data_IF_219467530479
#
_entry.id   IF_219467530479
#
_cell.length_a   1.000
_cell.length_b   1.000
_cell.length_c   1.000
_cell.angle_alpha   90.00
_cell.angle_beta   90.00
_cell.angle_gamma   90.00
#
_symmetry.space_group_name_H-M   'P 1'
#
loop_
_entity.id
_entity.type
_entity.pdbx_description
1 polymer ?
#
# COMPACT_ATOMS: atom_id res chain seq x y z
N UNK A 1 -5.34 -31.46 5.12
CA UNK A 1 -4.87 -30.07 4.07
C UNK A 1 -4.83 -29.32 4.37
N UNK A 2 -3.50 -28.96 4.27
CA UNK A 2 -2.69 -28.30 5.48
C UNK A 2 -2.60 -26.86 4.53
N UNK A 3 -3.30 -26.25 4.87
CA UNK A 3 -3.04 -24.05 4.83
C UNK A 3 -2.80 -23.69 5.92
N UNK A 4 -1.08 -23.71 6.18
CA UNK A 4 -0.61 -22.87 7.47
C UNK A 4 -0.04 -21.67 6.05
N UNK A 5 -1.09 -21.03 6.49
CA UNK A 5 -0.36 -19.03 5.56
C UNK A 5 0.93 -19.29 6.42
N UNK A 6 2.19 -19.38 6.22
CA UNK A 6 3.06 -18.73 6.89
C UNK A 6 3.15 -17.49 6.34
N UNK A 7 3.41 -17.29 7.47
CA UNK A 7 3.52 -15.08 7.93
C UNK A 7 4.85 -15.15 8.06
N UNK A 8 5.84 -14.39 6.81
CA UNK A 8 6.77 -14.20 6.85
C UNK A 8 7.28 -13.31 8.18
N UNK A 9 8.48 -13.73 8.81
CA UNK A 9 8.99 -13.30 9.83
C UNK A 9 9.26 -11.71 9.85
N UNK A 10 8.55 -11.31 11.15
CA UNK A 10 9.05 -10.09 11.51
C UNK A 10 10.42 -8.97 11.66
N UNK A 11 10.43 -8.29 10.66
CA UNK A 11 11.86 -7.79 10.75
C UNK A 11 11.53 -6.35 11.45
N UNK A 12 12.45 -6.34 12.63
CA UNK A 12 12.69 -5.66 13.27
C UNK A 12 12.41 -3.84 12.92
N UNK A 13 11.49 -3.34 13.80
CA UNK A 13 10.79 -2.13 13.82
C UNK A 13 11.71 -1.24 13.43
N UNK A 14 11.72 -0.78 11.95
CA UNK A 14 12.48 0.60 12.02
C UNK A 14 11.30 1.56 11.86
N UNK A 15 11.46 2.35 11.73
CA UNK A 15 10.77 3.71 12.20
C UNK A 15 10.02 3.60 10.18
N UNK A 16 8.53 3.13 9.83
CA UNK A 16 8.38 3.16 8.61
C UNK A 16 8.93 5.03 7.98
N UNK A 17 10.20 5.02 7.30
CA UNK A 17 10.27 6.09 5.85
C UNK A 17 9.39 5.89 5.59
N UNK A 18 8.78 7.29 4.38
CA UNK A 18 7.92 6.93 3.23
C UNK A 18 8.07 6.25 2.10
N UNK A 19 9.07 5.94 1.99
CA UNK A 19 9.62 4.63 0.81
C UNK A 19 8.90 2.95 1.44
N UNK A 20 9.43 2.77 2.60
CA UNK A 20 9.29 1.79 3.18
C UNK A 20 7.16 1.30 3.72
N UNK A 21 6.61 2.86 3.33
CA UNK A 21 4.86 2.45 3.59
C UNK A 21 5.02 2.46 1.75
N UNK A 22 5.45 3.37 1.05
CA UNK A 22 5.17 3.00 -0.79
C UNK A 22 4.93 1.52 -1.02
N UNK A 23 6.27 1.11 -0.58
CA UNK A 23 6.45 -0.57 -0.85
C UNK A 23 5.25 -1.36 -0.51
N UNK A 24 5.18 -1.06 1.05
CA UNK A 24 3.82 -2.10 1.90
C UNK A 24 2.81 -1.92 1.00
N UNK A 25 2.40 -0.32 0.53
CA UNK A 25 1.52 -0.14 0.24
C UNK A 25 1.14 -1.17 -1.63
N UNK A 26 2.01 -1.14 -2.29
CA UNK A 26 2.32 -1.68 -3.53
C UNK A 26 1.94 -3.31 -3.33
N UNK A 27 3.11 -3.69 -2.67
CA UNK A 27 2.68 -5.60 -1.49
C UNK A 27 0.92 -5.49 -1.08
N UNK A 28 0.48 -4.61 -0.77
CA UNK A 28 -0.78 -4.91 -0.11
C UNK A 28 -1.92 -5.11 -1.27
N UNK A 29 -1.43 -3.92 -2.22
CA UNK A 29 -2.30 -3.83 -3.47
C UNK A 29 -2.50 -5.14 -4.24
N UNK A 30 -0.60 -5.34 -4.67
CA UNK A 30 -0.78 -7.19 -4.63
C UNK A 30 -1.46 -8.31 -4.45
N UNK A 31 -1.41 -8.17 -3.06
CA UNK A 31 -2.37 -9.32 -2.29
C UNK A 31 -3.79 -8.98 -2.61
N UNK A 32 -4.11 -7.84 -2.89
CA UNK A 32 -6.03 -8.02 -3.45
C UNK A 32 -5.69 -7.98 -4.80
N UNK A 33 -4.80 -8.51 -5.76
CA UNK A 33 -5.13 -8.62 -6.97
C UNK A 33 -4.89 -7.48 -7.96
N UNK A 34 -4.07 -6.59 -7.12
CA UNK A 34 -4.13 -5.26 -7.93
C UNK A 34 -4.91 -4.16 -7.68
N UNK A 35 -5.69 -4.16 -7.88
CA UNK A 35 -6.75 -2.94 -7.02
C UNK A 35 -7.54 -3.21 -5.80
N UNK A 36 -7.58 -2.43 -4.68
CA UNK A 36 -8.28 -2.43 -3.66
C UNK A 36 -8.85 -1.05 -3.12
N UNK A 37 -9.77 -0.80 -2.49
CA UNK A 37 -9.92 0.47 -1.99
C UNK A 37 -8.96 1.09 -0.76
N UNK A 38 -8.45 2.39 -0.86
CA UNK A 38 -7.60 2.81 0.28
C UNK A 38 -7.53 2.88 1.64
N UNK A 39 -8.74 2.48 2.19
CA UNK A 39 -9.16 1.72 3.18
C UNK A 39 -9.01 0.53 3.93
N UNK A 40 -8.51 -0.47 2.87
CA UNK A 40 -8.33 -1.86 3.16
C UNK A 40 -7.10 -2.26 3.06
N UNK A 41 -6.74 -1.33 2.08
CA UNK A 41 -4.88 -0.95 2.08
C UNK A 41 -4.38 -0.67 3.38
N UNK A 42 -5.06 0.96 3.87
CA UNK A 42 -4.32 1.12 5.36
C UNK A 42 -4.90 0.47 6.31
N UNK A 43 -5.55 -0.27 6.37
CA UNK A 43 -5.94 -1.36 7.16
C UNK A 43 -5.07 -2.62 7.47
N UNK A 44 -4.61 -3.19 6.01
CA UNK A 44 -3.93 -4.18 6.24
C UNK A 44 -2.67 -3.59 6.06
N UNK A 45 -1.86 -2.58 5.83
CA UNK A 45 -0.64 -2.10 6.35
C UNK A 45 -0.10 -1.99 7.48
N UNK A 46 -1.52 -1.11 8.51
CA UNK A 46 -1.63 -0.80 9.96
C UNK A 46 -1.41 -2.07 10.24
N UNK A 47 -2.26 -3.28 10.34
CA UNK A 47 -2.28 -3.94 10.62
C UNK A 47 -0.65 -5.08 9.94
N UNK A 48 0.26 -4.94 9.54
CA UNK A 48 1.38 -5.52 8.89
C UNK A 48 2.04 -5.15 10.10
N UNK A 49 2.44 -3.66 10.13
CA UNK A 49 3.03 -3.13 11.01
C UNK A 49 2.90 -2.57 12.53
N UNK A 50 2.04 -3.64 12.89
CA UNK A 50 1.37 -4.20 14.03
C UNK A 50 0.34 -2.81 14.91
N UNK A 51 0.28 -1.86 14.27
CA UNK A 51 -1.09 -1.23 14.40
C UNK A 51 -2.68 -1.31 14.50
N UNK A 52 -2.93 -1.12 15.69
CA UNK A 52 -4.39 -1.75 15.97
C UNK A 52 -5.55 -1.27 14.62
N UNK A 53 -5.96 -2.06 13.58
CA UNK A 53 -6.78 -1.54 12.72
C UNK A 53 -7.67 -0.49 13.34
N UNK A 54 -8.58 -1.15 14.33
CA UNK A 54 -9.45 -0.55 14.61
C UNK A 54 -9.38 1.12 15.14
N UNK A 55 -8.06 1.60 15.73
CA UNK A 55 -7.40 3.14 15.88
C UNK A 55 -6.30 3.28 15.79
N UNK A 56 -6.28 3.01 14.20
CA UNK A 56 -5.13 3.89 13.40
C UNK A 56 -5.02 5.54 13.51
N UNK A 57 -4.11 5.96 13.86
CA UNK A 57 -3.37 7.03 14.00
C UNK A 57 -3.74 8.17 13.05
N UNK A 58 -4.46 8.88 12.71
CA UNK A 58 -4.59 9.93 11.72
C UNK A 58 -3.53 10.51 10.84
N UNK A 59 -2.77 10.56 11.71
CA UNK A 59 -1.03 10.80 11.56
C UNK A 59 -0.46 9.61 10.29
N UNK A 60 -0.34 8.61 10.76
CA UNK A 60 -0.25 7.43 9.84
C UNK A 60 -1.00 7.17 8.58
N UNK A 61 -2.39 7.28 8.91
CA UNK A 61 -3.13 6.96 7.49
C UNK A 61 -2.62 8.64 6.65
N UNK A 62 -2.74 9.63 7.50
CA UNK A 62 -2.33 11.05 6.58
C UNK A 62 -1.09 10.63 5.46
N UNK A 63 0.28 10.12 6.47
CA UNK A 63 1.24 9.76 5.89
C UNK A 63 1.47 8.54 4.96
N UNK A 64 0.31 7.63 5.16
CA UNK A 64 0.18 6.80 3.66
C UNK A 64 -0.09 6.83 2.72
N UNK A 65 -0.79 7.97 3.18
CA UNK A 65 -2.11 8.78 1.60
C UNK A 65 -0.76 9.54 0.86
N UNK A 66 -0.32 10.81 1.58
CA UNK A 66 0.68 11.42 0.94
C UNK A 66 1.87 10.66 0.38
N UNK A 67 2.42 9.33 0.57
CA UNK A 67 3.38 8.89 0.77
C UNK A 67 3.04 8.06 -0.56
N UNK A 68 1.84 7.58 -0.90
CA UNK A 68 0.89 6.83 -2.18
C UNK A 68 0.85 8.57 -3.29
N UNK A 69 0.18 9.06 -2.94
CA UNK A 69 0.28 10.60 -3.81
C UNK A 69 1.20 11.12 -4.02
N UNK A 70 2.23 11.19 -3.35
CA UNK A 70 3.54 11.80 -3.68
C UNK A 70 4.27 10.57 -4.44
N UNK A 71 4.24 9.52 -4.81
CA UNK A 71 4.74 8.05 -5.07
C UNK A 71 4.15 7.99 -6.63
N UNK A 72 2.84 8.51 -7.11
CA UNK A 72 2.15 8.49 -8.15
C UNK A 72 2.35 9.63 -8.97
N UNK A 73 2.30 11.17 -8.54
CA UNK A 73 2.64 12.14 -8.94
C UNK A 73 4.19 12.28 -9.69
N UNK A 74 5.25 11.32 -9.02
CA UNK A 74 6.37 11.72 -9.35
C UNK A 74 6.21 10.08 -10.33
N UNK A 75 6.19 11.03 -12.32
CA UNK A 75 6.49 9.69 -12.98
C UNK A 75 6.97 8.87 -12.47
N UNK A 76 9.08 8.93 -11.86
CA UNK A 76 9.59 7.42 -12.19
C UNK A 76 8.93 6.91 -11.14
N UNK A 77 8.61 7.17 -9.76
CA UNK A 77 8.41 6.03 -8.95
C UNK A 77 6.86 5.75 -9.41
N UNK A 78 6.01 6.66 -9.93
CA UNK A 78 4.52 6.16 -10.65
C UNK A 78 5.57 4.77 -11.87
N UNK A 79 6.18 4.63 -12.95
CA UNK A 79 6.69 3.60 -13.69
C UNK A 79 6.82 2.37 -12.70
N UNK A 80 7.52 2.86 -11.64
CA UNK A 80 8.87 1.55 -10.95
C UNK A 80 7.74 0.57 -9.89
N UNK A 81 6.66 1.74 -9.12
CA UNK A 81 6.02 0.79 -8.81
C UNK A 81 4.87 0.09 -9.44
N UNK A 82 4.41 1.40 -10.51
CA UNK A 82 2.96 0.78 -11.68
C UNK A 82 1.76 1.78 -10.98
N UNK A 83 2.08 2.58 -10.05
CA UNK A 83 0.54 2.83 -9.70
C UNK A 83 0.11 3.48 -10.39
N UNK A 84 -1.54 3.24 -10.36
CA UNK A 84 -2.63 3.69 -11.06
C UNK A 84 -3.90 3.98 -10.18
N UNK A 85 -4.62 5.40 -10.52
CA UNK A 85 -5.33 6.13 -10.05
C UNK A 85 -6.72 5.72 -11.35
N UNK A 86 -8.08 4.87 -10.89
CA UNK A 86 -8.80 4.48 -11.62
C UNK A 86 -9.49 6.02 -11.96
N UNK A 87 -9.37 7.31 -11.16
CA UNK A 87 -10.32 8.45 -10.86
C UNK A 87 -9.44 9.66 -11.07
N UNK A 88 -8.30 9.31 -11.33
CA UNK A 88 -6.81 10.47 -10.87
C UNK A 88 -6.66 10.61 -9.23
N UNK A 89 -6.70 12.22 -9.04
CA UNK A 89 -6.08 12.71 -7.71
C UNK A 89 -7.02 12.40 -7.03
N UNK A 90 -6.49 12.09 -5.39
CA UNK A 90 -7.58 12.25 -4.73
C UNK A 90 -8.40 10.32 -4.24
N UNK A 91 -8.68 10.19 -5.55
CA UNK A 91 -9.14 8.49 -5.77
C UNK A 91 -9.30 7.50 -4.40
N UNK A 92 -9.67 7.22 -3.90
CA UNK A 92 -10.18 6.01 -3.09
C UNK A 92 -9.57 4.64 -3.46
N UNK A 93 -9.54 4.85 -4.62
CA UNK A 93 -9.49 3.52 -5.36
C UNK A 93 -8.62 3.62 -5.74
N UNK A 94 -7.19 2.79 -5.06
CA UNK A 94 -6.02 2.61 -5.33
C UNK A 94 -5.83 1.40 -6.52
N UNK A 95 -4.77 1.39 -7.34
CA UNK A 95 -4.53 -0.01 -8.53
C UNK A 95 -3.11 0.25 -8.58
N UNK A 96 -2.71 -1.04 -9.26
CA UNK A 96 -1.39 -1.04 -9.91
C UNK A 96 -1.70 -1.32 -10.78
N UNK A 97 -1.05 -0.37 -12.29
CA UNK A 97 -0.88 -1.20 -13.56
C UNK A 97 -0.93 -2.34 -13.89
N UNK A 98 -1.82 -3.34 -13.64
CA UNK A 98 -1.26 -4.76 -14.70
C UNK A 98 -1.00 -4.18 -15.59
N UNK A 99 0.44 -4.97 -15.78
CA UNK A 99 1.32 -5.04 -16.57
C UNK A 99 0.21 -5.64 -18.38
N UNK A 100 -0.58 -5.10 -18.45
CA UNK A 100 -1.86 -5.42 -19.81
C UNK A 100 -0.44 -5.12 -20.92
N UNK A 101 0.09 -6.71 -21.14
CA UNK A 101 0.34 -6.54 -22.48
C UNK A 101 -0.64 -6.23 -23.53
N UNK A 102 -0.74 -5.45 -24.35
CA UNK A 102 -1.09 -5.53 -25.64
C UNK A 102 -0.67 -5.07 -26.78
#
# INVERSE_FOLDING_TARGET
MDQALRQPRRKAAQRPTTENLVERIRETLLFFGGEAHRRDVIANVARDIGVDVKNIPEDLQNAMIISFEEAWRDEARRATYGFHLRFGEGSHRWGLKSATAH
#
